data_IF_123804794803
#
_entry.id   IF_123804794803
#
_cell.length_a   1.000
_cell.length_b   1.000
_cell.length_c   1.000
_cell.angle_alpha   90.00
_cell.angle_beta   90.00
_cell.angle_gamma   90.00
#
_symmetry.space_group_name_H-M   'P 1'
#
loop_
_entity.id
_entity.type
_entity.pdbx_description
1 polymer ?
#
# COMPACT_ATOMS: atom_id res chain seq x y z
N UNK A 1 -15.55 14.86 -5.69
CA UNK A 1 -15.31 14.52 -6.83
C UNK A 1 -16.30 13.19 -6.89
N UNK A 2 -17.09 12.93 -8.13
CA UNK A 2 -17.61 11.34 -7.91
C UNK A 2 -17.51 10.31 -8.13
N UNK A 3 -17.53 8.92 -7.78
CA UNK A 3 -16.75 8.20 -7.96
C UNK A 3 -16.99 7.74 -9.61
N UNK A 4 -18.07 7.98 -10.08
CA UNK A 4 -18.12 7.80 -11.49
C UNK A 4 -17.47 8.12 -12.58
N UNK A 5 -16.91 9.21 -12.40
CA UNK A 5 -15.29 9.50 -12.87
C UNK A 5 -14.04 8.96 -12.92
N UNK A 6 -14.12 7.93 -11.71
CA UNK A 6 -12.60 7.30 -11.51
C UNK A 6 -13.52 5.78 -12.33
N UNK A 7 -14.66 5.28 -12.78
CA UNK A 7 -15.14 4.42 -13.05
C UNK A 7 -14.99 4.15 -14.67
N UNK A 8 -15.67 5.61 -15.64
CA UNK A 8 -15.16 6.14 -16.89
C UNK A 8 -13.70 5.94 -17.16
N UNK A 9 -12.77 6.34 -16.15
CA UNK A 9 -11.34 6.50 -16.64
C UNK A 9 -10.91 4.94 -16.52
N UNK A 10 -11.11 4.35 -15.38
CA UNK A 10 -10.74 2.94 -15.42
C UNK A 10 -10.90 1.76 -16.83
N UNK A 11 -11.74 1.92 -17.05
CA UNK A 11 -12.51 1.50 -18.50
C UNK A 11 -11.78 2.14 -19.94
N UNK A 12 -11.19 3.55 -19.89
CA UNK A 12 -10.45 4.53 -20.74
C UNK A 12 -9.23 3.85 -20.78
N UNK A 13 -8.52 2.80 -19.75
CA UNK A 13 -7.18 2.71 -19.60
C UNK A 13 -6.53 2.12 -20.74
N UNK A 14 -5.31 2.18 -21.14
CA UNK A 14 -5.01 1.54 -22.17
C UNK A 14 -4.48 0.55 -22.01
N UNK A 15 -4.90 -0.40 -23.21
CA UNK A 15 -4.71 -1.94 -23.46
C UNK A 15 -2.91 -1.95 -22.55
N UNK A 16 -2.37 -0.82 -22.30
CA UNK A 16 -0.72 -1.72 -22.27
C UNK A 16 -0.66 -0.55 -21.15
N UNK A 17 0.03 -1.15 -20.50
CA UNK A 17 0.87 0.05 -19.07
C UNK A 17 2.28 0.74 -19.72
N UNK A 18 2.45 1.11 -20.66
CA UNK A 18 3.86 1.69 -21.30
C UNK A 18 3.78 3.33 -20.22
N UNK A 19 4.74 3.15 -20.21
CA UNK A 19 5.36 4.92 -19.55
C UNK A 19 4.75 5.59 -20.22
N UNK A 20 4.80 5.76 -21.31
CA UNK A 20 4.13 6.98 -21.63
C UNK A 20 2.75 7.14 -22.04
N UNK A 21 1.97 5.81 -22.33
CA UNK A 21 0.52 5.66 -22.23
C UNK A 21 -0.35 6.01 -21.38
N UNK A 22 0.99 5.12 -19.93
CA UNK A 22 0.32 5.87 -19.13
C UNK A 22 0.57 7.02 -18.44
N UNK A 23 1.20 7.78 -18.88
CA UNK A 23 1.34 9.35 -18.14
C UNK A 23 0.66 9.99 -18.86
N UNK A 24 0.71 9.67 -20.03
CA UNK A 24 -1.14 10.45 -21.02
C UNK A 24 -1.99 10.41 -20.28
N UNK A 25 -2.38 9.21 -20.37
CA UNK A 25 -3.64 8.41 -19.17
C UNK A 25 -4.23 9.26 -17.79
N UNK A 26 -3.01 9.07 -17.12
CA UNK A 26 -2.75 9.45 -15.72
C UNK A 26 -3.17 11.19 -15.90
N UNK A 27 -2.81 11.89 -16.95
CA UNK A 27 -2.99 13.40 -17.24
C UNK A 27 -4.56 13.61 -16.89
N UNK A 28 -5.57 12.86 -17.18
CA UNK A 28 -6.82 13.20 -16.98
C UNK A 28 -7.37 12.68 -15.83
N UNK A 29 -6.77 12.28 -15.20
CA UNK A 29 -7.32 11.65 -13.64
C UNK A 29 -6.95 12.71 -12.93
N UNK A 30 -7.82 13.21 -12.01
CA UNK A 30 -7.34 14.18 -10.56
C UNK A 30 -6.65 13.27 -9.90
N UNK A 31 -6.23 13.96 -8.63
CA UNK A 31 -5.55 13.80 -7.62
C UNK A 31 -6.58 13.12 -6.48
N UNK A 32 -6.28 12.13 -5.76
CA UNK A 32 -7.08 11.22 -4.62
C UNK A 32 -6.48 11.86 -3.56
N UNK A 33 -7.50 12.63 -2.60
CA UNK A 33 -7.41 13.57 -1.58
C UNK A 33 -7.58 12.18 -0.48
N UNK A 34 -8.72 11.51 -0.46
CA UNK A 34 -9.18 10.68 0.53
C UNK A 34 -9.48 8.97 0.14
N UNK A 35 -9.08 8.02 0.90
CA UNK A 35 -9.48 6.75 0.30
C UNK A 35 -10.82 6.17 -0.05
N UNK A 36 -11.69 6.94 0.90
CA UNK A 36 -12.94 6.31 0.56
C UNK A 36 -13.80 6.75 -0.83
N UNK A 37 -13.25 7.72 -1.48
CA UNK A 37 -13.53 8.36 -2.95
C UNK A 37 -13.52 7.05 -3.93
N UNK A 38 -12.41 5.99 -3.63
CA UNK A 38 -11.72 4.78 -4.53
C UNK A 38 -11.87 3.74 -3.85
N UNK A 39 -12.29 3.73 -2.32
CA UNK A 39 -12.38 2.32 -1.79
C UNK A 39 -13.67 1.48 -2.31
N UNK A 40 -14.60 1.78 -2.65
CA UNK A 40 -15.93 0.90 -3.21
C UNK A 40 -15.88 0.50 -4.32
N UNK A 41 -14.63 0.90 -5.51
CA UNK A 41 -14.26 0.40 -6.40
C UNK A 41 -13.40 -0.89 -6.03
N UNK A 42 -12.79 -0.84 -4.76
CA UNK A 42 -12.14 -2.23 -4.97
C UNK A 42 -13.17 -3.01 -4.85
N UNK A 43 -14.50 -3.29 -4.83
CA UNK A 43 -15.34 -4.50 -4.58
C UNK A 43 -16.21 -3.89 -5.79
N UNK A 44 -15.77 -3.36 -6.60
CA UNK A 44 -16.86 -3.83 -7.96
C UNK A 44 -16.48 -4.95 -8.79
N UNK A 45 -17.87 -5.21 -9.03
CA UNK A 45 -18.27 -6.89 -9.33
C UNK A 45 -17.74 -6.76 -10.98
N UNK A 46 -17.97 -5.44 -11.94
CA UNK A 46 -17.78 -5.84 -13.49
C UNK A 46 -16.62 -5.54 -14.02
N UNK A 47 -15.81 -5.00 -12.96
CA UNK A 47 -14.18 -5.19 -12.79
C UNK A 47 -13.42 -6.42 -13.43
N UNK A 48 -12.92 -6.49 -14.70
CA UNK A 48 -11.83 -6.93 -15.00
C UNK A 48 -11.04 -7.02 -14.50
N UNK A 49 -10.02 -8.42 -14.77
CA UNK A 49 -8.00 -7.57 -14.29
C UNK A 49 -7.86 -6.81 -14.70
N UNK A 50 -7.73 -6.21 -16.27
CA UNK A 50 -7.62 -5.46 -16.62
C UNK A 50 -8.02 -3.68 -16.12
N UNK A 51 -9.49 -3.60 -15.40
CA UNK A 51 -9.78 -2.89 -14.77
C UNK A 51 -9.44 -2.64 -13.54
N UNK A 52 -8.60 -4.14 -12.55
CA UNK A 52 -8.08 -3.64 -11.50
C UNK A 52 -6.50 -3.39 -12.06
N UNK A 53 -6.04 -3.78 -12.40
CA UNK A 53 -4.71 -3.04 -13.05
C UNK A 53 -4.36 -1.46 -13.30
N UNK A 54 -5.91 -0.85 -13.61
CA UNK A 54 -6.15 0.41 -14.05
C UNK A 54 -6.55 1.12 -12.76
N UNK A 55 -7.26 0.21 -11.51
CA UNK A 55 -7.06 0.68 -10.44
C UNK A 55 -5.82 1.00 -9.80
N UNK A 56 -5.26 -0.14 -10.04
CA UNK A 56 -4.22 -0.11 -8.84
C UNK A 56 -3.02 0.80 -9.28
N UNK A 57 -2.73 1.34 -10.67
CA UNK A 57 -2.13 2.41 -11.52
C UNK A 57 -2.71 4.03 -10.80
N UNK A 58 -3.94 3.68 -10.94
CA UNK A 58 -4.80 5.05 -10.42
C UNK A 58 -4.22 5.40 -8.86
N UNK A 59 -4.31 4.14 -7.94
CA UNK A 59 -4.01 4.51 -6.94
C UNK A 59 -2.59 4.86 -6.25
N UNK A 60 -1.84 3.97 -6.77
CA UNK A 60 -0.42 4.29 -6.49
C UNK A 60 0.04 5.90 -7.19
N UNK A 61 -0.39 6.57 -8.55
CA UNK A 61 0.09 7.41 -9.04
C UNK A 61 -0.79 8.77 -8.68
N UNK A 62 -2.10 8.54 -8.12
CA UNK A 62 -2.91 9.69 -8.04
C UNK A 62 -3.77 9.69 -6.68
N UNK A 63 -3.38 8.98 -5.76
CA UNK A 63 -3.53 8.88 -4.25
C UNK A 63 -2.36 8.51 -3.04
N UNK A 64 -1.37 7.88 -3.66
CA UNK A 64 0.00 7.71 -2.87
C UNK A 64 1.19 7.64 -3.46
N UNK A 65 1.55 8.79 -4.41
CA UNK A 65 2.33 9.27 -4.88
C UNK A 65 2.30 10.62 -5.18
N UNK A 66 1.43 11.63 -4.24
CA UNK A 66 1.37 12.86 -4.11
C UNK A 66 1.59 13.10 -2.35
N UNK A 67 2.05 14.56 -2.73
CA UNK A 67 2.53 15.21 -1.19
C UNK A 67 1.96 16.40 -1.53
N UNK A 68 1.93 17.02 -0.13
CA UNK A 68 1.25 18.69 -0.03
C UNK A 68 2.45 19.08 0.31
N UNK A 69 3.36 18.65 0.68
CA UNK A 69 4.94 19.49 1.02
C UNK A 69 6.07 18.42 1.15
N UNK A 70 7.04 18.92 0.45
CA UNK A 70 8.56 18.27 0.42
C UNK A 70 9.37 18.21 1.73
N UNK A 71 9.93 17.66 2.40
CA UNK A 71 10.43 18.05 3.87
C UNK A 71 12.50 17.73 3.10
N UNK A 72 12.06 17.70 2.42
CA UNK A 72 13.67 17.30 1.32
C UNK A 72 14.27 16.39 2.17
N UNK A 73 15.94 16.33 1.87
CA UNK A 73 16.70 14.99 2.54
C UNK A 73 17.07 14.83 4.00
N UNK A 74 16.68 15.87 5.10
CA UNK A 74 16.91 14.99 6.06
C UNK A 74 15.43 16.21 7.07
N UNK A 75 14.95 15.33 6.97
CA UNK A 75 13.04 15.12 7.97
C UNK A 75 13.16 15.62 9.30
N UNK A 76 14.05 15.09 9.96
CA UNK A 76 14.70 15.02 11.26
C UNK A 76 14.97 16.67 12.09
N UNK A 77 16.01 17.16 10.78
CA UNK A 77 16.66 18.38 11.54
C UNK A 77 15.08 19.66 11.44
N UNK A 78 14.39 19.38 9.96
CA UNK A 78 13.77 20.58 9.61
C UNK A 78 12.02 20.68 10.49
N UNK A 79 11.52 19.44 10.69
CA UNK A 79 10.21 18.95 11.38
C UNK A 79 9.97 19.31 12.80
N UNK A 80 11.31 20.02 13.76
CA UNK A 80 11.44 20.60 14.90
C UNK A 80 11.03 22.71 14.67
N UNK A 81 10.41 22.33 13.10
CA UNK A 81 10.63 24.13 13.24
C UNK A 81 8.54 24.55 13.50
N UNK A 82 8.46 23.16 13.46
CA UNK A 82 6.84 23.46 14.16
C UNK A 82 5.48 24.26 13.34
N UNK A 83 6.16 25.40 12.19
CA UNK A 83 4.92 26.01 11.65
C UNK A 83 4.04 25.08 10.92
N UNK A 84 3.99 23.82 10.73
CA UNK A 84 3.11 23.30 9.38
C UNK A 84 3.05 22.17 9.88
N UNK A 85 2.74 21.26 11.00
CA UNK A 85 2.03 20.11 11.31
C UNK A 85 0.63 19.85 11.30
N UNK A 86 0.22 21.00 11.21
CA UNK A 86 -1.14 20.89 11.70
C UNK A 86 -1.81 20.95 10.21
N UNK A 87 -1.40 21.29 9.33
CA UNK A 87 -2.32 21.37 7.93
C UNK A 87 -1.47 20.28 6.99
N UNK A 88 -0.91 19.56 7.18
CA UNK A 88 -0.54 18.79 6.25
C UNK A 88 -0.91 17.41 6.69
N UNK A 89 -1.75 17.06 5.48
CA UNK A 89 -2.21 15.86 5.47
C UNK A 89 -1.70 14.35 4.43
N UNK A 90 -0.48 15.22 3.53
CA UNK A 90 0.42 14.12 2.81
C UNK A 90 1.30 14.12 2.75
N UNK A 91 1.89 13.18 3.29
CA UNK A 91 4.08 13.77 3.39
C UNK A 91 4.22 12.61 2.36
N UNK A 92 5.16 12.95 1.95
CA UNK A 92 6.31 12.41 0.94
C UNK A 92 8.00 12.32 1.10
N UNK A 93 8.89 11.24 1.15
CA UNK A 93 9.96 11.41 1.60
C UNK A 93 10.65 11.10 0.61
N UNK A 94 11.43 11.48 -0.15
CA UNK A 94 12.45 10.59 -1.22
C UNK A 94 13.88 10.71 -0.37
N UNK A 95 14.60 9.93 -0.50
CA UNK A 95 15.79 9.53 -0.12
C UNK A 95 16.21 10.32 1.39
N UNK A 96 15.25 10.36 1.96
CA UNK A 96 15.75 11.22 3.66
C UNK A 96 16.65 10.26 4.30
N UNK A 97 17.33 11.14 4.61
CA UNK A 97 18.62 9.94 5.54
C UNK A 97 18.43 10.53 6.83
N UNK A 98 17.62 10.65 7.96
CA UNK A 98 16.89 10.85 9.15
C UNK A 98 16.98 9.39 9.56
N UNK A 99 17.58 8.97 10.96
CA UNK A 99 17.40 7.82 11.71
C UNK A 99 16.46 7.45 12.35
N UNK A 100 15.15 9.02 13.00
CA UNK A 100 13.96 8.52 13.31
C UNK A 100 13.29 9.82 12.57
N UNK A 101 12.06 8.94 11.95
CA UNK A 101 11.45 9.27 11.10
C UNK A 101 9.53 10.14 12.63
N UNK A 102 9.67 10.93 13.30
CA UNK A 102 8.71 11.12 14.13
C UNK A 102 7.62 11.92 13.33
N UNK A 103 6.25 11.12 13.47
CA UNK A 103 5.27 12.28 13.01
C UNK A 103 4.04 11.84 13.68
N UNK A 104 4.83 11.65 14.95
CA UNK A 104 3.64 11.67 16.05
C UNK A 104 2.59 12.84 16.86
N UNK A 105 3.08 13.93 16.25
CA UNK A 105 2.57 15.64 16.25
C UNK A 105 1.57 15.82 15.53
N UNK A 106 1.45 15.05 14.17
CA UNK A 106 1.07 15.38 13.23
C UNK A 106 -0.80 15.28 13.56
N UNK A 107 -1.41 16.07 13.20
CA UNK A 107 -3.01 15.34 14.18
C UNK A 107 -3.65 15.13 12.51
N UNK A 108 -3.70 15.58 11.50
CA UNK A 108 -3.99 15.28 10.46
C UNK A 108 -3.71 14.48 9.31
N UNK A 109 -2.51 14.04 9.55
CA UNK A 109 -1.87 13.31 8.38
C UNK A 109 -2.58 12.18 8.45
N UNK A 110 -2.90 11.69 6.89
CA UNK A 110 -3.63 10.59 6.27
C UNK A 110 -2.81 10.24 5.32
N UNK A 111 -2.00 10.39 5.04
CA UNK A 111 -1.13 9.88 3.79
C UNK A 111 0.77 9.83 4.51
N UNK A 112 1.23 8.70 4.48
CA UNK A 112 2.49 8.69 4.35
C UNK A 112 3.51 8.09 3.23
N UNK A 113 4.14 8.54 2.40
CA UNK A 113 4.80 7.64 1.63
C UNK A 113 6.50 8.09 1.67
N UNK A 114 7.13 7.11 1.82
CA UNK A 114 8.97 6.91 2.41
C UNK A 114 9.64 6.01 1.73
N UNK A 115 10.11 6.81 0.00
CA UNK A 115 11.03 6.02 -0.61
C UNK A 115 12.45 5.98 -0.24
N UNK A 116 13.40 5.24 -0.35
CA UNK A 116 15.06 5.38 -0.17
C UNK A 116 15.14 6.04 0.98
N UNK A 117 14.87 6.08 2.12
CA UNK A 117 15.01 6.54 3.49
C UNK A 117 15.99 5.48 3.61
N UNK A 118 17.43 5.26 3.30
CA UNK A 118 18.33 4.00 3.75
C UNK A 118 19.33 3.86 5.17
N UNK A 119 19.14 5.45 6.26
CA UNK A 119 19.32 5.77 7.24
C UNK A 119 17.77 5.35 8.12
N UNK A 120 16.85 5.41 7.73
CA UNK A 120 15.59 5.15 8.54
C UNK A 120 15.89 3.77 9.69
N UNK A 121 15.75 3.77 10.93
CA UNK A 121 15.51 2.64 11.80
C UNK A 121 14.22 3.02 12.49
N UNK A 122 13.94 3.46 12.65
CA UNK A 122 12.57 3.97 13.01
C UNK A 122 11.47 4.92 12.94
N UNK A 123 10.21 4.56 12.42
CA UNK A 123 9.27 5.23 12.46
C UNK A 123 8.77 5.22 13.51
N UNK A 124 7.56 6.52 14.00
CA UNK A 124 6.89 7.13 14.83
C UNK A 124 5.51 7.48 14.13
N UNK A 125 4.24 6.86 13.90
CA UNK A 125 3.63 7.62 13.19
C UNK A 125 2.50 8.01 14.31
N UNK A 126 1.42 9.09 13.62
CA UNK A 126 0.61 9.77 14.59
C UNK A 126 -0.03 9.07 15.92
N UNK A 127 0.12 9.80 16.79
CA UNK A 127 -0.60 9.64 18.37
C UNK A 127 -1.49 9.43 17.79
N UNK A 128 -2.30 9.71 17.48
CA UNK A 128 -4.17 9.69 17.21
C UNK A 128 -4.74 8.99 16.55
N UNK A 129 -3.89 8.20 15.91
CA UNK A 129 -4.62 6.88 14.93
C UNK A 129 -4.98 7.49 13.22
N UNK A 130 -4.56 8.68 12.95
CA UNK A 130 -5.38 9.14 11.70
C UNK A 130 -5.02 8.79 10.49
N UNK A 131 -4.20 7.60 10.66
CA UNK A 131 -3.41 7.21 8.89
C UNK A 131 -4.53 5.99 8.13
N UNK A 132 -4.13 7.03 6.82
CA UNK A 132 -4.95 5.95 5.73
C UNK A 132 -4.45 5.23 5.23
N UNK A 133 -3.07 5.92 4.99
CA UNK A 133 -2.15 5.34 3.89
C UNK A 133 -0.84 5.25 4.73
N UNK A 134 -0.18 3.90 4.41
CA UNK A 134 1.69 4.31 4.74
C UNK A 134 2.24 3.09 3.67
N UNK A 135 2.92 3.64 2.95
CA UNK A 135 3.95 3.54 1.74
C UNK A 135 5.32 3.43 2.11
N UNK A 136 5.79 2.10 2.28
CA UNK A 136 7.57 2.39 2.81
C UNK A 136 7.98 1.61 1.72
N UNK A 137 9.28 2.17 1.09
CA UNK A 137 9.53 1.18 -0.21
C UNK A 137 11.04 1.26 0.00
N UNK A 138 12.12 0.76 -0.03
CA UNK A 138 13.32 0.43 0.53
C UNK A 138 14.33 0.99 1.63
N UNK A 139 13.78 0.69 3.05
CA UNK A 139 14.12 1.21 4.36
C UNK A 139 14.62 -0.05 4.88
N UNK A 140 15.94 -0.22 4.27
CA UNK A 140 17.21 -1.61 4.50
C UNK A 140 17.21 -1.35 5.94
N UNK A 141 17.14 -0.60 6.71
CA UNK A 141 17.58 -0.63 8.08
C UNK A 141 16.18 -0.48 9.49
N UNK A 142 14.85 -0.26 8.60
CA UNK A 142 13.84 0.18 9.32
C UNK A 142 13.78 -1.82 10.23
N UNK A 143 13.75 -0.94 11.67
CA UNK A 143 13.32 -2.26 12.52
C UNK A 143 11.87 -1.91 13.52
N UNK A 144 11.51 -1.06 13.17
CA UNK A 144 10.45 -0.48 14.26
C UNK A 144 9.19 0.49 13.66
N UNK A 145 8.16 0.19 13.37
CA UNK A 145 7.41 1.08 13.59
C UNK A 145 6.36 1.33 14.41
N UNK A 146 6.44 2.56 15.34
CA UNK A 146 5.75 2.79 16.31
C UNK A 146 4.21 2.92 16.26
N UNK A 147 3.69 2.99 17.47
CA UNK A 147 2.10 3.37 16.84
C UNK A 147 1.28 2.79 15.95
N UNK A 148 1.87 2.00 14.84
CA UNK A 148 1.06 1.57 13.86
C UNK A 148 -0.59 0.37 14.34
N UNK A 149 -0.35 0.16 15.41
CA UNK A 149 -1.64 -0.36 15.86
C UNK A 149 -2.73 0.49 16.49
N UNK A 150 -2.81 1.45 16.63
CA UNK A 150 -3.37 3.05 16.72
C UNK A 150 -4.00 3.54 15.51
N UNK A 151 -3.50 2.81 14.50
CA UNK A 151 -3.75 3.47 13.13
C UNK A 151 -5.08 2.47 12.08
N UNK A 152 -6.28 2.32 12.88
CA UNK A 152 -7.33 1.77 12.93
C UNK A 152 -8.43 2.15 11.21
N UNK A 153 -7.83 2.91 10.97
CA UNK A 153 -7.97 3.92 9.35
C UNK A 153 -7.15 3.32 8.52
N UNK A 154 -6.27 2.52 8.76
CA UNK A 154 -5.64 2.48 7.65
C UNK A 154 -6.15 1.21 6.91
N UNK A 155 -6.12 1.79 5.34
CA UNK A 155 -6.80 1.33 4.30
C UNK A 155 -5.93 0.53 3.30
N UNK A 156 -4.73 1.17 3.28
CA UNK A 156 -3.40 0.78 2.09
C UNK A 156 -2.46 0.82 2.66
N UNK A 157 -1.57 -0.46 2.71
CA UNK A 157 -0.45 -0.92 3.52
C UNK A 157 0.81 -1.30 2.19
N UNK A 158 1.61 -0.60 2.20
CA UNK A 158 3.11 -1.14 1.11
C UNK A 158 4.25 -0.86 2.03
N UNK A 159 4.47 -2.02 2.40
CA UNK A 159 5.94 -2.47 2.74
C UNK A 159 6.79 -3.01 1.82
N UNK A 160 7.76 -2.51 0.86
CA UNK A 160 8.48 -3.08 -0.14
C UNK A 160 9.92 -2.64 -0.07
N UNK A 161 10.53 -4.32 -0.23
CA UNK A 161 12.33 -4.33 -0.44
C UNK A 161 12.78 -4.01 0.78
N UNK A 162 12.21 -4.38 2.23
CA UNK A 162 12.38 -4.19 3.54
C UNK A 162 12.57 -5.46 4.31
N UNK A 163 13.41 -5.86 3.99
CA UNK A 163 14.39 -7.95 4.06
C UNK A 163 14.48 -8.14 5.69
N UNK A 164 14.43 -6.68 6.39
CA UNK A 164 14.89 -6.82 7.71
C UNK A 164 13.98 -6.51 8.74
N UNK A 165 12.47 -5.95 8.25
CA UNK A 165 11.47 -6.15 9.05
C UNK A 165 11.35 -7.30 9.75
N UNK A 166 11.17 -7.78 10.86
CA UNK A 166 11.48 -9.18 11.35
C UNK A 166 9.57 -9.48 11.65
N UNK A 167 8.85 -8.54 12.03
CA UNK A 167 7.53 -8.87 11.99
C UNK A 167 6.58 -8.55 11.48
N UNK A 168 5.51 -8.74 11.02
CA UNK A 168 4.18 -8.51 9.95
C UNK A 168 3.30 -8.82 11.21
N UNK A 169 3.30 -9.45 11.98
CA UNK A 169 1.88 -9.93 12.89
C UNK A 169 0.98 -8.48 13.58
N UNK A 170 1.65 -7.43 13.25
CA UNK A 170 0.95 -6.08 13.52
C UNK A 170 -0.23 -5.99 13.15
N UNK A 171 0.15 -6.31 11.33
CA UNK A 171 -1.09 -6.47 10.46
C UNK A 171 -2.18 -6.89 10.94
N UNK A 172 -2.43 -7.94 11.78
CA UNK A 172 -3.60 -8.53 12.43
C UNK A 172 -4.77 -7.74 12.86
N UNK A 173 -3.85 -6.67 13.65
CA UNK A 173 -4.53 -5.34 14.36
C UNK A 173 -5.03 -4.50 13.74
N UNK A 174 -5.20 -4.48 12.05
CA UNK A 174 -5.24 -3.62 10.95
C UNK A 174 -6.54 -3.93 9.91
N UNK A 175 -7.79 -4.09 11.00
CA UNK A 175 -8.76 -4.94 10.46
C UNK A 175 -9.61 -4.06 8.92
N UNK A 176 -9.30 -3.03 8.98
CA UNK A 176 -9.76 -2.24 7.59
C UNK A 176 -8.54 -2.27 6.72
N UNK A 177 -7.59 -2.72 6.08
CA UNK A 177 -6.90 -3.06 4.91
C UNK A 177 -7.68 -3.15 4.17
N UNK A 178 -7.89 -2.93 2.88
CA UNK A 178 -8.38 -3.06 1.42
C UNK A 178 -6.99 -3.10 0.57
N UNK A 179 -5.97 -2.64 0.49
CA UNK A 179 -4.77 -3.08 -0.16
C UNK A 179 -3.45 -2.74 0.73
N UNK A 180 -2.76 -4.37 0.31
CA UNK A 180 -1.42 -4.71 1.06
C UNK A 180 -0.60 -5.31 0.00
N UNK A 181 0.66 -4.35 0.16
CA UNK A 181 1.44 -4.77 -1.12
C UNK A 181 2.83 -5.19 -0.06
N UNK A 182 3.25 -6.34 -0.23
CA UNK A 182 4.28 -7.15 0.04
C UNK A 182 5.25 -7.27 -0.48
N UNK A 183 5.61 -7.00 -1.86
CA UNK A 183 6.40 -7.39 -2.94
C UNK A 183 7.66 -6.83 -2.41
N UNK A 184 8.67 -7.71 -3.24
CA UNK A 184 10.07 -7.62 -3.50
C UNK A 184 10.59 -7.74 -1.77
N UNK A 185 9.55 -8.19 -0.75
CA UNK A 185 10.40 -8.82 0.48
C UNK A 185 10.48 -10.43 0.39
N UNK A 186 11.83 -10.54 0.25
CA UNK A 186 12.28 -11.75 -0.26
C UNK A 186 12.03 -13.09 0.86
N UNK A 187 11.91 -12.50 2.23
CA UNK A 187 12.30 -13.41 3.22
C UNK A 187 10.88 -13.24 4.18
N UNK A 188 10.07 -13.49 3.82
CA UNK A 188 8.44 -13.10 4.27
C UNK A 188 8.38 -14.31 5.82
N UNK A 189 7.22 -14.33 6.57
CA UNK A 189 7.13 -14.97 7.64
C UNK A 189 6.19 -16.04 6.81
N UNK A 190 5.21 -17.12 7.44
CA UNK A 190 4.07 -17.29 7.38
C UNK A 190 3.57 -15.94 7.27
N UNK A 191 1.81 -16.49 6.67
CA UNK A 191 0.90 -15.46 6.48
C UNK A 191 -0.70 -15.38 7.03
N UNK A 192 -0.82 -16.21 8.19
CA UNK A 192 -1.32 -16.51 9.23
C UNK A 192 -2.07 -15.31 9.48
N UNK A 193 -1.30 -13.42 9.70
CA UNK A 193 -1.81 -12.74 10.08
C UNK A 193 -2.55 -12.67 8.94
N UNK A 194 -3.11 -12.45 7.75
CA UNK A 194 -4.10 -12.55 6.44
C UNK A 194 -5.81 -13.00 7.05
N UNK A 195 -5.25 -13.62 7.95
CA UNK A 195 -6.86 -14.50 8.64
C UNK A 195 -7.59 -13.56 9.07
N UNK A 196 -7.16 -12.43 9.59
CA UNK A 196 -7.51 -10.83 10.03
C UNK A 196 -7.78 -9.82 9.31
N UNK A 197 -7.46 -9.90 7.66
CA UNK A 197 -7.88 -8.95 6.88
C UNK A 197 -9.12 -9.44 5.59
N UNK A 198 -10.03 -8.99 6.59
CA UNK A 198 -11.76 -9.79 5.92
C UNK A 198 -12.02 -8.21 4.51
N UNK A 199 -11.33 -7.34 4.84
CA UNK A 199 -11.49 -6.21 3.81
C UNK A 199 -10.19 -6.40 2.65
N UNK A 200 -9.83 -7.48 2.63
CA UNK A 200 -8.49 -7.15 2.03
C UNK A 200 -9.08 -7.19 0.07
N UNK A 201 -8.99 -6.24 -0.39
CA UNK A 201 -9.41 -6.58 -1.83
C UNK A 201 -7.94 -7.16 -3.09
N UNK A 202 -6.94 -6.41 -2.87
CA UNK A 202 -5.74 -6.01 -3.33
C UNK A 202 -4.52 -6.67 -2.35
N UNK A 203 -3.72 -7.98 -3.07
CA UNK A 203 -2.56 -8.64 -2.55
C UNK A 203 -1.98 -8.56 -3.50
N UNK A 204 -0.51 -8.04 -3.28
CA UNK A 204 0.60 -7.69 -4.19
C UNK A 204 2.14 -8.72 -3.06
N UNK A 205 2.45 -9.92 -3.65
CA UNK A 205 3.23 -10.61 -3.05
C UNK A 205 4.60 -11.07 -4.71
N UNK A 206 4.11 -10.14 -5.48
CA UNK A 206 5.24 -10.57 -6.32
C UNK A 206 7.04 -10.47 -5.69
N UNK A 207 7.88 -11.43 -6.57
CA UNK A 207 9.07 -11.34 -5.85
C UNK A 207 9.53 -11.75 -4.24
N UNK A 208 8.39 -12.66 -3.93
CA UNK A 208 8.46 -12.42 -2.46
C UNK A 208 8.44 -14.19 -2.10
N UNK A 209 8.94 -14.92 -1.37
CA UNK A 209 8.98 -16.35 -1.46
C UNK A 209 7.35 -17.09 -0.55
N UNK A 210 6.54 -16.01 -0.41
CA UNK A 210 4.90 -16.23 -0.09
C UNK A 210 4.40 -17.64 -0.58
N UNK A 211 4.39 -17.98 -1.81
CA UNK A 211 3.73 -19.33 -2.55
C UNK A 211 4.86 -20.66 -1.85
N UNK A 212 6.12 -20.40 -0.70
CA UNK A 212 6.73 -21.72 -0.38
C UNK A 212 6.13 -22.03 0.74
N UNK A 213 4.99 -21.01 1.59
CA UNK A 213 4.47 -20.97 3.02
C UNK A 213 3.70 -22.35 2.72
N UNK A 214 3.40 -22.81 3.83
CA UNK A 214 2.69 -24.30 4.15
C UNK A 214 1.55 -24.14 3.96
N UNK A 215 0.79 -23.17 4.81
CA UNK A 215 -0.93 -23.01 4.40
C UNK A 215 -1.36 -21.92 3.76
N UNK A 216 -0.32 -21.42 2.81
CA UNK A 216 -0.50 -20.38 1.61
C UNK A 216 -1.93 -20.25 1.07
N UNK A 217 -2.15 -21.20 0.24
CA UNK A 217 -3.44 -21.30 -0.05
C UNK A 217 -4.76 -21.32 0.63
N UNK A 218 -4.58 -22.06 1.58
CA UNK A 218 -5.40 -21.82 2.97
C UNK A 218 -5.98 -20.40 3.23
N UNK A 219 -4.97 -19.34 4.08
CA UNK A 219 -4.78 -18.35 3.91
C UNK A 219 -5.31 -17.25 3.01
N UNK A 220 -5.11 -17.67 1.92
CA UNK A 220 -5.56 -16.83 0.93
C UNK A 220 -7.12 -16.95 0.55
N UNK A 221 -7.44 -18.34 0.74
CA UNK A 221 -9.00 -18.69 0.17
C UNK A 221 -9.96 -18.26 1.49
N UNK A 222 -9.80 -17.64 2.45
CA UNK A 222 -9.92 -17.23 3.47
C UNK A 222 -10.51 -15.37 3.19
N UNK A 223 -9.89 -14.93 2.03
CA UNK A 223 -9.72 -13.99 2.13
C UNK A 223 -11.25 -13.24 0.90
N UNK A 224 -12.67 -13.63 1.19
CA UNK A 224 -13.89 -13.54 0.44
C UNK A 224 -13.75 -12.59 -0.21
N UNK A 225 -12.98 -11.68 0.28
CA UNK A 225 -13.05 -9.89 -0.42
C UNK A 225 -11.96 -9.75 -1.41
N UNK A 226 -11.12 -10.68 -1.65
CA UNK A 226 -9.33 -10.42 -2.55
C UNK A 226 -10.27 -10.82 -4.26
N UNK A 227 -9.95 -9.56 -4.72
CA UNK A 227 -9.96 -9.48 -6.29
C UNK A 227 -8.70 -9.71 -7.02
N UNK A 228 -7.33 -9.30 -6.69
CA UNK A 228 -6.26 -9.24 -7.51
C UNK A 228 -5.15 -9.67 -6.51
N UNK A 229 -4.55 -10.53 -6.74
CA UNK A 229 -3.44 -11.09 -6.45
C UNK A 229 -2.19 -11.42 -7.66
N UNK A 230 -0.96 -10.20 -6.95
CA UNK A 230 0.17 -10.77 -7.66
C UNK A 230 0.86 -11.69 -6.83
N UNK A 231 1.15 -12.83 -7.14
CA UNK A 231 2.65 -13.80 -6.28
C UNK A 231 3.35 -14.32 -7.44
N UNK A 232 4.00 -14.86 -6.92
CA UNK A 232 5.53 -15.49 -7.73
C UNK A 232 5.32 -16.78 -7.66
N UNK A 233 4.64 -16.80 -9.01
CA UNK A 233 4.22 -18.59 -9.30
C UNK A 233 4.51 -19.27 -10.35
N UNK A 234 5.40 -20.36 -10.38
CA UNK A 234 5.69 -21.17 -11.58
C UNK A 234 4.50 -21.81 -12.29
N UNK A 235 4.75 -21.90 -13.39
CA UNK A 235 3.18 -22.64 -14.27
C UNK A 235 2.66 -23.60 -13.27
N UNK A 236 3.21 -24.64 -12.66
CA UNK A 236 1.99 -25.64 -11.56
C UNK A 236 0.94 -24.76 -10.79
N UNK A 237 2.14 -23.85 -10.11
CA UNK A 237 1.88 -23.23 -8.94
C UNK A 237 0.51 -22.73 -9.04
N UNK A 238 0.33 -22.02 -10.40
CA UNK A 238 -0.31 -20.82 -10.81
C UNK A 238 -1.66 -21.89 -10.98
N UNK A 239 -1.38 -22.48 -11.42
CA UNK A 239 -2.69 -23.86 -11.84
C UNK A 239 -3.49 -23.92 -10.56
N UNK A 240 -2.97 -24.81 -9.78
CA UNK A 240 -3.14 -24.93 -8.26
C UNK A 240 -3.47 -23.47 -7.59
N UNK A 241 -3.01 -21.81 -7.74
CA UNK A 241 -3.61 -20.60 -7.52
C UNK A 241 -5.33 -20.27 -8.23
N UNK A 242 -5.41 -20.97 -9.48
CA UNK A 242 -6.38 -20.52 -10.19
C UNK A 242 -7.83 -21.51 -9.78
N UNK A 243 -7.19 -22.78 -9.57
CA UNK A 243 -8.27 -23.58 -8.94
C UNK A 243 -9.12 -23.12 -7.51
N UNK A 244 -7.56 -23.05 -6.97
CA UNK A 244 -7.96 -22.86 -5.21
C UNK A 244 -8.78 -21.22 -5.26
N UNK A 245 -8.71 -20.01 -6.12
CA UNK A 245 -9.62 -18.72 -6.34
C UNK A 245 -9.75 -18.56 -7.30
N UNK A 246 -10.72 -19.14 -7.65
CA UNK A 246 -11.37 -18.79 -9.14
C UNK A 246 -12.22 -17.57 -9.28
N UNK A 247 -12.30 -16.60 -8.27
CA UNK A 247 -12.56 -15.07 -8.66
C UNK A 247 -11.52 -14.21 -8.31
N UNK A 248 -10.31 -14.62 -8.49
CA UNK A 248 -9.26 -13.93 -8.26
C UNK A 248 -8.33 -13.48 -9.36
N UNK A 249 -8.36 -12.49 -9.86
CA UNK A 249 -7.29 -12.01 -10.70
C UNK A 249 -5.89 -12.07 -10.60
N UNK A 250 -5.06 -12.77 -10.95
CA UNK A 250 -3.60 -12.76 -10.96
C UNK A 250 -2.96 -12.55 -12.41
#
# INVERSE_FOLDING_TARGET
MNISHYIEKIYEAPDGFGVDTTEAWLKEISQVDDFSIIEPLFYEKSFSKHNYQALITIVNNKYINTSDYNFGDNYEKISNQHKFKNDIKHLSLLEDKSRVLDFSEFSFLKKINIVYASNAEEIILPSNGSLEALNLTRLPKLREIKNITLQKELKYLGIRYNNKLPILSFINELKGIVYLSLANNTNLPELDFLLSCNFLAVLQLSSTNAIKRQNVLMYLSQLERLRFLTIAANKKERLMLSESLPMVFM
#
